data_IF_388258894712
#
_entry.id   IF_388258894712
#
_cell.length_a   1.000
_cell.length_b   1.000
_cell.length_c   1.000
_cell.angle_alpha   90.00
_cell.angle_beta   90.00
_cell.angle_gamma   90.00
#
_symmetry.space_group_name_H-M   'P 1'
#
loop_
_entity.id
_entity.type
_entity.pdbx_description
1 polymer ?
#
# COMPACT_ATOMS: atom_id res chain seq x y z
N UNK A 1 12.96 33.95 -31.19
CA UNK A 1 13.37 32.41 -30.39
C UNK A 1 12.41 31.71 -30.31
N UNK A 2 11.91 30.48 -30.87
CA UNK A 2 10.76 29.79 -30.67
C UNK A 2 11.49 28.60 -29.40
N UNK A 3 10.75 28.94 -28.48
CA UNK A 3 11.33 27.37 -27.49
C UNK A 3 10.80 26.14 -28.01
N UNK A 4 11.10 25.32 -28.46
CA UNK A 4 11.27 23.97 -28.61
C UNK A 4 10.67 23.20 -27.48
N UNK A 5 9.19 23.09 -27.50
CA UNK A 5 8.62 21.95 -26.72
C UNK A 5 8.77 20.91 -27.06
N UNK A 6 9.85 20.17 -25.80
CA UNK A 6 10.38 18.82 -26.00
C UNK A 6 9.34 18.31 -25.08
N UNK A 7 8.53 17.76 -25.96
CA UNK A 7 7.16 16.94 -25.87
C UNK A 7 7.93 15.18 -25.19
N UNK A 8 8.53 15.47 -23.99
CA UNK A 8 9.14 14.22 -23.57
C UNK A 8 8.00 13.04 -23.17
N UNK A 9 7.70 12.00 -23.87
CA UNK A 9 7.28 11.13 -24.01
C UNK A 9 7.31 10.54 -22.32
N UNK A 10 5.49 10.79 -22.13
CA UNK A 10 5.38 10.14 -20.20
C UNK A 10 5.95 8.53 -20.30
N UNK A 11 6.47 8.50 -19.10
CA UNK A 11 6.76 7.52 -18.89
C UNK A 11 6.22 6.67 -18.47
N UNK A 12 6.20 5.38 -19.09
CA UNK A 12 5.72 3.92 -18.72
C UNK A 12 5.86 3.13 -17.86
N UNK A 13 4.62 2.64 -16.90
CA UNK A 13 5.04 1.49 -16.20
C UNK A 13 3.92 0.53 -16.52
N UNK A 14 4.87 -0.68 -15.83
CA UNK A 14 3.82 -1.63 -16.21
C UNK A 14 3.61 -2.56 -15.07
N UNK A 15 2.17 -3.19 -15.01
CA UNK A 15 2.13 -4.42 -13.28
C UNK A 15 1.31 -5.51 -14.27
N UNK A 16 2.48 -6.52 -13.69
CA UNK A 16 1.86 -8.05 -13.93
C UNK A 16 1.00 -8.47 -12.52
N UNK A 17 -0.37 -8.73 -12.47
CA UNK A 17 -0.70 -8.57 -11.47
C UNK A 17 -1.72 -10.15 -11.42
N UNK A 18 -1.72 -10.67 -10.41
CA UNK A 18 -3.00 -11.77 -10.35
C UNK A 18 -4.78 -11.00 -9.90
N UNK A 19 -5.29 -11.97 -9.52
CA UNK A 19 -6.63 -11.53 -9.64
C UNK A 19 -6.41 -10.29 -8.43
N UNK A 20 -5.72 -9.93 -7.60
CA UNK A 20 -5.89 -9.04 -6.63
C UNK A 20 -5.59 -7.63 -7.46
N UNK A 21 -4.79 -7.65 -8.80
CA UNK A 21 -4.81 -6.24 -9.60
C UNK A 21 -6.30 -6.04 -9.95
N UNK A 22 -7.53 -7.05 -10.41
CA UNK A 22 -8.80 -7.00 -11.06
C UNK A 22 -9.03 -5.37 -10.79
N UNK A 23 -9.26 -5.29 -9.45
CA UNK A 23 -9.88 -3.81 -8.94
C UNK A 23 -9.47 -2.57 -9.43
N UNK A 24 -8.05 -2.67 -10.09
CA UNK A 24 -6.95 -1.81 -10.41
C UNK A 24 -7.89 -1.41 -12.52
N UNK A 25 -7.70 -0.08 -12.91
CA UNK A 25 -8.09 0.18 -13.79
C UNK A 25 -6.89 0.13 -15.06
N UNK A 26 -6.83 -0.76 -16.20
CA UNK A 26 -6.05 -1.19 -16.63
C UNK A 26 -4.72 -0.35 -17.66
N UNK A 27 -5.69 0.89 -17.12
CA UNK A 27 -4.65 1.84 -18.10
C UNK A 27 -4.99 3.32 -17.33
N UNK A 28 -4.04 3.70 -16.71
CA UNK A 28 -4.25 4.89 -16.69
C UNK A 28 -2.64 6.35 -16.30
N UNK A 29 -3.40 7.02 -17.20
CA UNK A 29 -2.63 8.14 -18.14
C UNK A 29 -2.19 9.13 -17.27
N UNK A 30 -1.53 9.94 -16.66
CA UNK A 30 -1.32 11.13 -16.57
C UNK A 30 -0.69 12.21 -17.60
N UNK A 31 -0.36 13.59 -17.33
CA UNK A 31 0.51 14.04 -17.90
C UNK A 31 1.91 14.08 -18.08
N UNK A 32 2.41 13.02 -16.92
CA UNK A 32 3.83 12.75 -16.95
C UNK A 32 4.39 11.47 -16.75
N UNK A 33 3.01 10.31 -16.87
CA UNK A 33 3.73 9.11 -16.95
C UNK A 33 2.41 8.16 -17.38
N UNK A 34 2.52 6.88 -17.65
CA UNK A 34 1.38 5.92 -18.24
C UNK A 34 1.72 4.76 -16.77
N UNK A 35 0.22 4.06 -16.58
CA UNK A 35 0.86 2.62 -15.53
C UNK A 35 -0.48 1.55 -16.15
N UNK A 36 -0.19 0.90 -16.66
CA UNK A 36 -0.26 -0.17 -17.89
C UNK A 36 -0.42 -1.73 -17.20
N UNK A 37 -1.99 -2.25 -16.33
CA UNK A 37 -2.13 -2.79 -15.56
C UNK A 37 -2.82 -4.36 -16.01
N UNK A 38 -1.98 -5.53 -15.83
CA UNK A 38 -2.49 -6.53 -16.55
C UNK A 38 -2.84 -7.47 -15.25
N UNK A 39 -3.84 -7.81 -15.33
CA UNK A 39 -4.48 -9.00 -13.77
C UNK A 39 -4.83 -9.79 -14.81
N UNK A 40 -4.34 -11.24 -14.11
CA UNK A 40 -4.48 -12.51 -14.19
C UNK A 40 -5.15 -13.18 -13.28
N UNK A 41 -6.35 -13.60 -13.44
CA UNK A 41 -7.33 -15.03 -12.10
C UNK A 41 -6.34 -16.04 -12.29
N UNK A 42 -5.67 -16.25 -11.27
CA UNK A 42 -4.91 -17.81 -11.03
C UNK A 42 -3.60 -17.65 -11.07
N UNK A 43 -2.93 -16.01 -11.74
CA UNK A 43 -1.84 -16.46 -12.03
C UNK A 43 -0.74 -16.66 -10.76
N UNK A 44 0.35 -17.22 -11.15
CA UNK A 44 1.30 -18.23 -10.65
C UNK A 44 3.01 -17.64 -10.72
N UNK A 45 4.26 -17.58 -10.47
CA UNK A 45 5.38 -17.12 -10.51
C UNK A 45 5.87 -18.58 -11.84
N UNK A 46 5.40 -20.11 -11.37
CA UNK A 46 5.73 -20.83 -12.10
C UNK A 46 3.67 -21.84 -12.48
N UNK A 47 3.82 -22.04 -13.46
CA UNK A 47 2.77 -23.52 -13.51
C UNK A 47 2.94 -24.13 -15.21
N UNK A 48 3.96 -25.41 -14.85
CA UNK A 48 3.89 -25.88 -15.93
C UNK A 48 2.68 -26.74 -16.66
N UNK A 49 1.70 -27.35 -16.00
CA UNK A 49 0.18 -27.68 -16.37
C UNK A 49 -0.41 -26.76 -16.85
N UNK A 50 -0.57 -24.97 -17.05
CA UNK A 50 -1.29 -24.07 -17.09
C UNK A 50 -0.19 -23.20 -17.68
N UNK A 51 0.40 -22.86 -18.63
CA UNK A 51 1.34 -22.16 -18.88
C UNK A 51 0.68 -20.41 -19.42
N UNK A 52 -0.30 -20.06 -19.65
CA UNK A 52 -1.20 -19.27 -19.92
C UNK A 52 -1.45 -18.07 -18.20
N UNK A 53 -1.19 -19.08 -17.11
CA UNK A 53 -1.28 -18.38 -15.35
C UNK A 53 0.53 -18.74 -15.08
N UNK A 54 1.54 -19.15 -16.16
CA UNK A 54 2.94 -18.99 -15.54
C UNK A 54 3.00 -17.40 -15.85
N UNK A 55 3.94 -16.58 -15.09
CA UNK A 55 4.21 -15.40 -15.27
C UNK A 55 5.64 -15.72 -16.26
N UNK A 56 6.36 -16.53 -16.08
CA UNK A 56 7.67 -17.13 -17.05
C UNK A 56 7.34 -17.18 -18.44
N UNK A 57 6.06 -17.78 -18.65
CA UNK A 57 5.95 -18.01 -20.31
C UNK A 57 4.90 -16.48 -20.54
N UNK A 58 4.20 -16.07 -19.70
CA UNK A 58 3.47 -14.69 -20.10
C UNK A 58 4.56 -13.95 -20.47
N UNK A 59 5.71 -13.71 -19.80
CA UNK A 59 6.56 -12.43 -19.90
C UNK A 59 7.52 -12.84 -21.47
N UNK A 60 6.93 -13.96 -21.82
CA UNK A 60 7.35 -14.04 -22.97
C UNK A 60 6.50 -14.07 -24.42
N UNK A 61 5.63 -13.80 -24.14
CA UNK A 61 4.15 -13.57 -24.94
C UNK A 61 4.70 -12.18 -25.66
N UNK A 62 3.88 -12.49 -27.23
CA UNK A 62 4.71 -11.04 -27.96
C UNK A 62 3.74 -9.89 -26.70
N UNK A 63 2.65 -9.85 -26.36
CA UNK A 63 1.57 -8.55 -26.07
C UNK A 63 2.68 -8.13 -24.47
N UNK A 64 3.14 -8.73 -23.66
CA UNK A 64 3.88 -8.30 -22.73
C UNK A 64 4.87 -8.07 -22.88
N UNK A 65 5.99 -8.71 -23.98
CA UNK A 65 7.24 -8.27 -24.37
C UNK A 65 7.16 -7.09 -24.43
N UNK A 66 5.89 -6.26 -25.28
CA UNK A 66 6.31 -5.06 -25.74
C UNK A 66 6.03 -4.26 -24.73
N UNK A 67 5.00 -4.96 -24.06
CA UNK A 67 4.35 -3.73 -22.32
C UNK A 67 6.22 -3.28 -21.74
N UNK A 68 7.02 -4.53 -21.82
CA UNK A 68 8.22 -4.44 -21.08
C UNK A 68 9.18 -3.65 -21.39
N UNK A 69 9.55 -3.62 -22.86
CA UNK A 69 9.99 -3.25 -23.71
C UNK A 69 9.92 -1.58 -24.04
N UNK A 70 8.77 -0.92 -23.38
CA UNK A 70 8.46 0.32 -23.26
C UNK A 70 8.70 0.69 -21.98
N UNK A 71 8.63 0.01 -20.97
CA UNK A 71 8.55 0.18 -19.53
C UNK A 71 9.73 0.61 -18.70
N UNK A 72 9.71 2.07 -18.14
CA UNK A 72 10.42 2.31 -17.25
C UNK A 72 10.99 1.12 -16.16
N UNK A 73 9.80 1.22 -15.51
CA UNK A 73 9.90 -0.30 -14.61
C UNK A 73 8.57 -0.95 -14.60
N UNK A 74 8.44 -2.03 -14.05
CA UNK A 74 7.78 -3.16 -13.66
C UNK A 74 7.36 -3.33 -12.21
N UNK A 75 6.54 -3.92 -11.88
CA UNK A 75 5.78 -4.15 -10.79
C UNK A 75 5.07 -5.56 -10.64
N UNK A 76 5.38 -6.92 -10.15
CA UNK A 76 4.68 -7.68 -10.08
C UNK A 76 4.39 -7.66 -8.50
N UNK A 77 2.56 -8.31 -8.67
CA UNK A 77 1.77 -8.41 -7.99
C UNK A 77 1.66 -9.85 -8.16
N UNK A 78 1.97 -11.09 -7.15
CA UNK A 78 1.90 -12.37 -7.70
C UNK A 78 2.73 -12.80 -6.46
N UNK A 79 1.35 -14.41 -6.00
CA UNK A 79 2.26 -14.96 -4.98
C UNK A 79 1.00 -15.76 -4.48
N UNK A 80 0.15 -15.45 -3.97
CA UNK A 80 -1.08 -16.34 -2.98
C UNK A 80 -0.96 -17.51 -4.57
N UNK A 81 -0.77 -18.04 -5.29
CA UNK A 81 -1.91 -19.08 -6.21
C UNK A 81 -0.40 -19.96 -5.91
N UNK A 82 0.98 -19.03 -6.49
CA UNK A 82 1.99 -19.65 -5.96
C UNK A 82 2.27 -20.58 -5.04
N UNK A 83 2.05 -20.02 -4.01
CA UNK A 83 2.38 -20.34 -2.28
C UNK A 83 1.42 -21.63 -2.05
N UNK A 84 -0.08 -21.16 -2.54
CA UNK A 84 -0.63 -22.76 -2.53
C UNK A 84 -0.56 -24.10 -3.02
N UNK A 85 0.55 -23.60 -4.39
CA UNK A 85 0.99 -25.00 -5.11
C UNK A 85 1.79 -25.30 -4.80
N UNK A 86 3.42 -24.30 -4.48
CA UNK A 86 4.58 -24.74 -4.44
C UNK A 86 5.46 -24.34 -3.21
N UNK A 87 6.45 -24.76 -2.68
CA UNK A 87 7.13 -24.42 -1.44
C UNK A 87 7.43 -23.21 -1.94
N UNK A 88 7.96 -22.20 -0.67
CA UNK A 88 8.48 -20.64 -1.00
C UNK A 88 9.95 -21.36 -1.99
N UNK A 89 10.44 -22.36 -1.87
CA UNK A 89 11.75 -22.18 -2.15
C UNK A 89 11.64 -22.10 -3.67
N UNK A 90 10.83 -23.22 -4.49
CA UNK A 90 10.47 -23.40 -5.87
C UNK A 90 9.80 -21.72 -6.25
N UNK A 91 9.40 -20.51 -5.98
CA UNK A 91 9.12 -19.73 -5.93
C UNK A 91 10.16 -18.75 -6.27
N UNK A 92 10.65 -18.95 -5.84
CA UNK A 92 11.87 -18.24 -5.13
C UNK A 92 12.89 -18.21 -5.96
N UNK A 93 13.06 -19.46 -6.31
CA UNK A 93 13.96 -19.77 -7.91
C UNK A 93 13.53 -19.66 -9.07
N UNK A 94 12.14 -19.28 -9.28
CA UNK A 94 11.69 -19.13 -10.58
C UNK A 94 12.27 -18.02 -10.49
N UNK A 95 11.17 -16.54 -9.20
CA UNK A 95 12.02 -15.30 -9.45
C UNK A 95 12.83 -14.83 -9.86
N UNK A 96 14.45 -15.77 -9.45
CA UNK A 96 15.65 -15.45 -9.75
C UNK A 96 15.47 -15.98 -11.37
N UNK A 97 15.20 -17.12 -11.99
CA UNK A 97 15.46 -17.08 -13.42
C UNK A 97 14.53 -16.20 -14.08
N UNK A 98 13.19 -15.45 -13.25
CA UNK A 98 12.86 -14.97 -14.60
C UNK A 98 13.62 -13.00 -14.86
N UNK A 99 13.98 -12.87 -13.16
CA UNK A 99 15.02 -11.24 -13.24
C UNK A 99 15.99 -11.76 -14.17
N UNK A 100 16.68 -12.58 -14.20
CA UNK A 100 18.24 -13.01 -14.65
C UNK A 100 17.28 -12.87 -16.27
N UNK A 101 16.76 -13.63 -17.03
CA UNK A 101 15.96 -13.38 -17.78
C UNK A 101 15.30 -11.96 -18.29
N UNK A 102 14.60 -11.31 -17.77
CA UNK A 102 14.36 -9.70 -17.86
C UNK A 102 15.33 -8.94 -17.94
N UNK A 103 16.30 -8.97 -17.41
CA UNK A 103 17.42 -8.67 -17.16
C UNK A 103 18.55 -8.52 -18.89
N UNK A 104 18.13 -9.58 -19.11
CA UNK A 104 19.18 -9.82 -20.34
C UNK A 104 18.63 -9.81 -21.81
N UNK A 105 16.97 -9.65 -21.54
CA UNK A 105 16.01 -9.39 -22.67
C UNK A 105 15.97 -7.65 -22.29
N UNK A 106 15.78 -7.30 -21.58
CA UNK A 106 15.75 -5.76 -20.87
C UNK A 106 16.79 -4.60 -20.37
N UNK A 107 17.15 -4.45 -21.22
CA UNK A 107 18.78 -4.21 -20.52
C UNK A 107 18.42 -2.75 -19.29
N UNK A 108 17.42 -2.13 -19.71
CA UNK A 108 17.01 -0.65 -19.03
C UNK A 108 16.04 -1.27 -17.59
N UNK A 109 16.29 -2.51 -17.51
CA UNK A 109 15.76 -3.26 -16.25
C UNK A 109 16.46 -3.99 -15.10
N UNK A 110 17.80 -3.72 -15.60
CA UNK A 110 18.82 -3.85 -14.48
C UNK A 110 18.92 -2.69 -13.22
N UNK A 111 18.10 -2.07 -13.60
CA UNK A 111 18.40 -0.95 -12.27
C UNK A 111 17.48 -1.37 -11.28
N UNK A 112 17.74 -0.71 -10.08
CA UNK A 112 17.22 -1.44 -9.01
C UNK A 112 15.69 -1.21 -8.54
N UNK A 113 15.65 0.21 -9.33
CA UNK A 113 14.24 0.83 -8.94
C UNK A 113 13.50 -0.01 -10.31
N UNK A 114 13.89 -0.48 -11.74
CA UNK A 114 12.81 -0.58 -12.79
C UNK A 114 12.31 -2.22 -12.02
N UNK A 115 12.34 -2.76 -11.36
CA UNK A 115 11.66 -3.95 -10.83
C UNK A 115 11.51 -4.12 -9.12
N UNK A 116 10.35 -4.10 -9.52
CA UNK A 116 9.02 -4.48 -7.90
C UNK A 116 8.76 -5.70 -8.08
N UNK A 117 8.79 -6.08 -6.66
CA UNK A 117 7.76 -7.36 -6.72
C UNK A 117 7.32 -7.10 -5.31
N UNK A 118 5.56 -7.24 -5.27
CA UNK A 118 5.18 -7.47 -3.91
C UNK A 118 5.17 -8.56 -2.81
N UNK A 119 5.56 -8.27 -1.44
CA UNK A 119 5.19 -9.52 -0.80
C UNK A 119 3.99 -10.13 -1.05
N UNK A 120 4.09 -11.23 -0.75
CA UNK A 120 2.76 -12.22 -1.01
C UNK A 120 1.51 -11.54 -0.07
N UNK A 121 0.35 -11.28 -0.09
CA UNK A 121 -0.67 -10.87 0.78
C UNK A 121 -0.80 -12.63 1.85
N UNK A 122 -1.17 -12.29 3.48
CA UNK A 122 -1.74 -13.33 3.74
C UNK A 122 -2.77 -14.22 3.43
N UNK A 123 -2.70 -15.72 3.52
CA UNK A 123 -3.20 -16.73 2.79
C UNK A 123 -3.74 -17.65 3.54
N UNK A 124 -4.76 -18.13 3.84
CA UNK A 124 -5.86 -19.28 4.61
C UNK A 124 -6.44 -20.25 4.52
N UNK A 125 -6.42 -20.18 2.89
CA UNK A 125 -6.78 -20.91 2.37
C UNK A 125 -6.27 -22.12 1.95
N UNK A 126 -6.22 -23.30 2.46
CA UNK A 126 -5.65 -24.86 2.03
C UNK A 126 -5.45 -25.28 0.68
N UNK A 127 -4.70 -26.28 0.20
CA UNK A 127 -4.64 -26.83 -0.96
C UNK A 127 -4.14 -28.09 -0.85
N UNK A 128 -4.13 -29.11 -1.03
CA UNK A 128 -3.59 -30.08 -1.31
C UNK A 128 -2.21 -30.80 -0.22
N UNK A 129 -0.91 -29.93 -0.85
CA UNK A 129 -0.14 -29.83 -0.65
C UNK A 129 0.65 -29.01 0.67
N UNK A 130 -0.87 -28.04 1.28
CA UNK A 130 -0.85 -27.00 2.33
C UNK A 130 -2.22 -27.08 3.13
N UNK A 131 -2.06 -28.78 4.01
CA UNK A 131 -3.83 -29.31 4.28
C UNK A 131 -3.96 -28.38 5.39
N UNK A 132 -3.52 -27.33 6.21
CA UNK A 132 -3.97 -26.55 7.21
C UNK A 132 -3.64 -24.56 7.10
N UNK A 133 -4.10 -24.16 7.18
CA UNK A 133 -3.79 -22.35 7.40
C UNK A 133 -2.70 -22.27 7.77
N UNK A 134 -2.23 -22.73 8.73
CA UNK A 134 -1.23 -22.60 9.60
C UNK A 134 0.62 -23.10 8.86
N UNK A 135 0.15 -24.15 7.82
CA UNK A 135 1.30 -24.75 7.16
C UNK A 135 1.51 -23.53 5.67
N UNK A 136 -0.14 -22.86 5.09
CA UNK A 136 0.46 -22.19 4.11
C UNK A 136 1.08 -20.93 4.51
N UNK A 137 0.06 -20.65 5.76
CA UNK A 137 0.81 -18.88 6.03
C UNK A 137 2.37 -19.13 6.60
N UNK A 138 2.98 -20.09 7.10
CA UNK A 138 3.90 -20.82 7.66
C UNK A 138 5.20 -20.15 5.95
N UNK A 139 4.51 -20.93 4.84
CA UNK A 139 5.19 -21.16 3.93
C UNK A 139 5.39 -19.90 3.16
N UNK A 140 4.16 -18.92 2.86
CA UNK A 140 4.17 -17.63 2.69
C UNK A 140 5.40 -16.63 3.45
N UNK A 141 5.26 -16.95 5.14
CA UNK A 141 6.03 -15.95 6.30
C UNK A 141 8.47 -16.14 5.29
N UNK A 142 7.95 -17.92 4.97
CA UNK A 142 9.66 -17.71 4.54
C UNK A 142 10.01 -17.14 3.50
N UNK A 143 8.64 -17.07 2.64
CA UNK A 143 9.23 -16.89 1.21
C UNK A 143 9.22 -15.17 1.39
N UNK A 144 8.03 -15.06 2.15
CA UNK A 144 8.27 -13.16 2.18
C UNK A 144 9.98 -12.89 2.96
N UNK A 145 10.08 -13.61 3.69
CA UNK A 145 11.89 -13.04 4.51
C UNK A 145 12.55 -13.84 3.37
N UNK A 146 12.69 -14.81 2.50
CA UNK A 146 13.87 -15.18 1.75
C UNK A 146 13.90 -14.02 0.17
N UNK A 147 12.86 -13.31 0.17
CA UNK A 147 12.38 -12.26 -1.00
C UNK A 147 13.02 -11.02 -0.72
N UNK A 148 13.66 -10.79 0.50
CA UNK A 148 14.31 -9.86 1.04
C UNK A 148 15.97 -10.04 1.25
N UNK A 149 16.15 -11.31 0.98
CA UNK A 149 17.67 -11.71 0.64
C UNK A 149 17.89 -11.63 -0.68
N UNK A 150 16.84 -12.28 -1.66
CA UNK A 150 17.28 -12.23 -2.80
C UNK A 150 16.95 -10.76 -3.80
N UNK A 151 15.95 -9.89 -2.85
CA UNK A 151 16.17 -8.41 -3.47
C UNK A 151 17.48 -7.87 -3.40
N UNK A 152 18.36 -8.24 -2.07
CA UNK A 152 19.60 -7.51 -1.84
C UNK A 152 20.60 -7.98 -2.98
N UNK A 153 20.56 -9.30 -3.36
CA UNK A 153 21.69 -10.26 -4.00
C UNK A 153 21.13 -9.80 -5.57
N UNK A 154 19.83 -9.79 -5.69
CA UNK A 154 19.79 -9.18 -7.58
C UNK A 154 19.16 -7.68 -7.63
N UNK A 155 19.51 -6.82 -6.76
CA UNK A 155 18.98 -5.69 -6.80
C UNK A 155 18.14 -5.28 -7.11
N UNK A 156 17.07 -6.07 -6.29
CA UNK A 156 15.47 -5.50 -6.82
C UNK A 156 14.89 -4.93 -5.92
N UNK A 157 13.52 -4.19 -5.77
CA UNK A 157 12.86 -3.18 -5.29
C UNK A 157 11.85 -4.24 -4.57
N UNK A 158 11.90 -4.14 -3.07
CA UNK A 158 10.57 -5.35 -2.66
C UNK A 158 9.28 -3.87 -2.26
N UNK A 159 8.52 -4.37 -2.29
CA UNK A 159 7.27 -3.28 -1.84
C UNK A 159 5.85 -4.21 -1.03
N UNK A 160 6.18 -3.52 -0.05
CA UNK A 160 5.15 -3.83 0.88
C UNK A 160 3.83 -3.02 1.07
N UNK A 161 2.17 -3.86 0.82
CA UNK A 161 1.33 -2.82 0.54
C UNK A 161 0.48 -3.52 1.98
N UNK A 162 1.08 -3.51 2.93
CA UNK A 162 1.00 -3.70 4.83
C UNK A 162 -0.78 -4.42 4.69
N UNK A 163 -0.60 -5.30 3.73
CA UNK A 163 -1.99 -6.33 3.60
C UNK A 163 -2.28 -7.62 5.05
N UNK A 164 -3.25 -7.29 5.97
CA UNK A 164 -3.43 -7.73 7.07
C UNK A 164 -4.05 -8.86 6.92
N UNK A 165 -4.22 -9.92 7.79
CA UNK A 165 -5.65 -10.97 7.91
C UNK A 165 -6.81 -10.75 8.06
N UNK A 166 -6.66 -9.63 8.32
CA UNK A 166 -8.82 -8.73 8.74
C UNK A 166 -8.88 -7.89 7.27
N UNK A 167 -8.27 -7.79 6.37
CA UNK A 167 -8.54 -7.36 5.20
C UNK A 167 -8.64 -8.37 4.41
N UNK A 168 -8.64 -9.83 4.77
CA UNK A 168 -9.38 -10.68 3.54
C UNK A 168 -10.72 -11.15 3.54
N UNK A 169 -11.29 -11.60 2.51
CA UNK A 169 -12.37 -11.95 2.28
C UNK A 169 -13.05 -13.06 3.08
N UNK A 170 -13.97 -13.65 3.02
CA UNK A 170 -14.26 -14.60 3.79
C UNK A 170 -13.97 -16.24 3.35
N UNK A 171 -13.55 -15.87 2.18
CA UNK A 171 -12.26 -17.16 1.51
C UNK A 171 -11.16 -17.11 2.20
N UNK A 172 -10.53 -16.54 2.87
CA UNK A 172 -9.17 -16.46 3.36
C UNK A 172 -8.33 -16.20 1.83
N UNK A 173 -8.72 -16.03 0.87
CA UNK A 173 -7.41 -15.96 -0.29
C UNK A 173 -7.88 -14.62 -0.94
N UNK A 174 -8.57 -13.78 -1.04
CA UNK A 174 -9.07 -12.38 -1.44
C UNK A 174 -9.10 -11.68 -0.68
N UNK A 175 -8.44 -10.28 -1.11
CA UNK A 175 -8.87 -9.63 -0.38
C UNK A 175 -10.20 -8.69 -0.56
N UNK A 176 -11.29 -8.50 1.08
CA UNK A 176 -12.70 -7.95 0.83
C UNK A 176 -12.91 -6.74 -0.24
N UNK A 177 -13.84 -6.54 -0.45
CA UNK A 177 -14.24 -5.78 -1.53
C UNK A 177 -14.41 -4.49 -0.75
N UNK A 178 -14.53 -4.07 0.24
CA UNK A 178 -14.50 -3.45 1.23
C UNK A 178 -13.01 -2.64 1.56
N UNK A 179 -11.96 -3.36 0.97
CA UNK A 179 -10.29 -2.74 1.10
C UNK A 179 -9.62 -3.21 0.05
N UNK A 180 -10.39 -3.35 -1.33
CA UNK A 180 -9.99 -3.17 -2.13
C UNK A 180 -9.73 -1.89 -3.39
N UNK A 181 -9.29 -0.86 -2.32
CA UNK A 181 -9.14 0.40 -2.91
C UNK A 181 -7.38 0.15 -2.64
N UNK A 182 -7.14 -0.39 -1.09
CA UNK A 182 -5.95 -0.59 -0.64
C UNK A 182 -4.60 -1.03 -1.95
N UNK A 183 -5.23 -1.88 -2.72
CA UNK A 183 -4.53 -2.72 -3.83
C UNK A 183 -4.05 -1.48 -4.69
N UNK A 184 -5.10 -0.68 -5.55
CA UNK A 184 -5.06 0.55 -6.30
C UNK A 184 -4.09 1.57 -5.60
N UNK A 185 -4.49 1.91 -4.48
CA UNK A 185 -3.53 3.30 -3.57
C UNK A 185 -2.18 2.78 -3.74
N UNK A 186 -1.81 1.26 -2.69
CA UNK A 186 0.10 1.36 -3.10
C UNK A 186 0.72 1.26 -4.43
N UNK A 187 -0.31 0.57 -5.41
CA UNK A 187 0.32 0.69 -6.88
C UNK A 187 0.60 1.92 -7.16
N UNK A 188 -0.59 3.19 -6.98
CA UNK A 188 0.10 4.36 -7.31
C UNK A 188 0.73 5.17 -6.57
N UNK A 189 0.77 5.27 -5.33
CA UNK A 189 1.85 5.61 -4.41
C UNK A 189 3.22 4.98 -5.09
N UNK A 190 3.12 3.74 -5.10
CA UNK A 190 4.59 3.45 -5.59
C UNK A 190 4.90 4.10 -6.88
N UNK A 191 4.64 4.29 -8.11
CA UNK A 191 4.88 4.74 -8.93
C UNK A 191 5.20 6.09 -9.15
N UNK A 192 3.98 6.78 -8.18
CA UNK A 192 4.20 8.42 -7.91
C UNK A 192 5.58 8.95 -7.10
N UNK A 193 5.96 7.83 -6.30
CA UNK A 193 7.55 7.69 -5.53
C UNK A 193 8.51 7.59 -6.26
N UNK A 194 8.65 6.80 -7.28
CA UNK A 194 9.50 6.07 -8.24
C UNK A 194 9.42 7.14 -9.28
N UNK A 195 8.68 8.53 -9.61
CA UNK A 195 8.80 9.47 -10.60
C UNK A 195 9.20 10.79 -9.59
N UNK A 196 8.84 10.65 -8.29
CA UNK A 196 9.28 12.09 -7.56
C UNK A 196 10.64 11.92 -7.27
N UNK A 197 11.49 10.66 -7.08
CA UNK A 197 12.82 10.33 -6.56
C UNK A 197 13.33 10.46 -8.44
N UNK A 198 13.75 10.29 -9.29
CA UNK A 198 13.92 10.07 -11.13
C UNK A 198 14.10 12.00 -11.19
N UNK A 199 13.86 12.95 -10.27
CA UNK A 199 14.12 14.30 -11.01
C UNK A 199 15.43 14.26 -10.40
N UNK A 200 16.45 15.01 -11.33
CA UNK A 200 17.67 15.23 -11.40
C UNK A 200 18.09 16.12 -10.21
N UNK A 201 19.14 15.96 -9.62
CA UNK A 201 19.66 16.72 -8.09
C UNK A 201 19.51 17.83 -8.31
N UNK A 202 19.68 18.91 -9.74
CA UNK A 202 19.58 20.65 -9.81
C UNK A 202 18.45 21.26 -9.45
N UNK A 203 17.07 20.10 -9.52
CA UNK A 203 15.46 21.02 -9.05
C UNK A 203 15.58 20.50 -7.55
N UNK A 204 16.55 19.74 -6.80
CA UNK A 204 16.12 19.37 -5.64
C UNK A 204 16.02 20.75 -4.52
N UNK A 205 15.36 21.90 -4.52
CA UNK A 205 14.96 22.44 -3.24
C UNK A 205 14.83 21.67 -2.31
N UNK A 206 15.94 21.45 -1.21
CA UNK A 206 15.99 20.89 0.16
C UNK A 206 14.32 20.58 1.09
N UNK A 207 13.83 19.00 0.10
CA UNK A 207 13.38 18.66 0.82
C UNK A 207 13.95 17.38 2.08
N UNK A 208 13.20 18.44 3.16
CA UNK A 208 13.69 17.40 4.48
C UNK A 208 12.87 16.32 4.23
N UNK A 209 14.31 15.45 5.36
CA UNK A 209 14.10 13.87 5.51
C UNK A 209 12.67 13.52 5.82
N UNK A 210 12.41 12.18 5.89
CA UNK A 210 11.16 11.96 6.07
C UNK A 210 11.17 11.80 7.53
N UNK A 211 12.13 11.60 8.35
CA UNK A 211 12.57 11.75 9.76
C UNK A 211 12.21 13.51 10.17
N UNK A 212 12.66 14.53 9.85
CA UNK A 212 12.54 15.45 9.59
C UNK A 212 10.69 16.18 9.58
N UNK A 213 9.86 15.19 8.47
CA UNK A 213 8.79 15.66 7.97
C UNK A 213 7.99 14.71 9.41
N UNK A 214 8.02 13.81 9.89
CA UNK A 214 7.64 13.27 11.04
C UNK A 214 7.95 13.77 12.42
N UNK A 215 9.00 14.13 12.98
CA UNK A 215 9.52 15.36 13.62
C UNK A 215 8.70 16.13 13.48
N UNK A 216 8.44 17.09 12.27
CA UNK A 216 7.90 18.05 12.67
C UNK A 216 6.11 17.79 12.62
N UNK A 217 5.66 16.87 12.18
CA UNK A 217 4.38 16.79 12.26
C UNK A 217 3.80 15.90 13.62
N UNK A 218 4.69 15.56 14.01
CA UNK A 218 4.72 14.70 15.61
C UNK A 218 4.39 16.08 16.37
N UNK A 219 5.50 17.28 16.24
CA UNK A 219 5.45 18.66 16.81
C UNK A 219 3.76 19.22 16.76
N UNK A 220 3.76 19.54 15.47
CA UNK A 220 2.25 19.76 15.24
C UNK A 220 1.15 19.02 15.69
N UNK A 221 1.24 17.78 15.69
CA UNK A 221 -0.40 17.55 16.53
C UNK A 221 -0.32 17.75 18.25
N UNK A 222 1.50 17.67 18.48
CA UNK A 222 1.26 18.05 19.86
C UNK A 222 0.81 19.27 20.44
N UNK A 223 1.21 20.71 19.94
CA UNK A 223 0.70 21.89 19.84
C UNK A 223 -0.36 22.05 19.18
N UNK A 224 -0.87 21.02 18.62
CA UNK A 224 -2.04 21.25 18.67
C UNK A 224 -3.41 20.49 19.94
N UNK A 225 -3.05 19.69 19.75
CA UNK A 225 -3.57 18.61 21.40
C UNK A 225 -3.43 19.85 22.60
N UNK A 226 -1.91 20.43 22.82
CA UNK A 226 -2.31 21.32 23.83
C UNK A 226 -2.93 22.88 23.49
N UNK A 227 -3.01 23.03 21.84
CA UNK A 227 -4.25 24.12 22.05
C UNK A 227 -5.38 23.81 22.27
N UNK A 228 -5.94 22.63 21.50
CA UNK A 228 -7.32 22.07 22.27
C UNK A 228 -7.44 21.75 23.58
N UNK A 229 -6.30 21.21 23.76
CA UNK A 229 -6.54 21.19 25.55
C UNK A 229 -6.97 22.34 26.24
N UNK A 230 -6.66 23.23 25.64
CA UNK A 230 -6.50 24.59 26.40
C UNK A 230 -8.61 25.44 26.34
N UNK A 231 -9.37 24.07 24.90
CA UNK A 231 -10.86 24.81 24.88
C UNK A 231 -11.75 23.50 25.39
N UNK A 232 -11.30 22.59 26.49
CA UNK A 232 -11.94 21.75 27.29
C UNK A 232 -11.71 21.47 28.55
N UNK A 233 -12.53 21.30 29.52
CA UNK A 233 -12.74 21.21 30.82
C UNK A 233 -13.19 19.48 30.96
N UNK A 234 -12.46 18.71 31.87
CA UNK A 234 -13.09 17.56 32.13
C UNK A 234 -13.33 17.21 33.32
N UNK A 235 -14.90 17.18 33.64
CA UNK A 235 -15.28 17.19 34.97
C UNK A 235 -16.01 16.10 35.13
N UNK A 236 -15.74 15.25 36.59
CA UNK A 236 -16.44 13.82 36.86
C UNK A 236 -17.98 14.54 37.43
N UNK A 237 -18.88 13.66 36.85
CA UNK A 237 -20.36 14.36 36.78
C UNK A 237 -20.72 13.09 37.65
N UNK A 238 -21.81 13.71 38.05
CA UNK A 238 -22.18 12.49 39.19
C UNK A 238 -23.26 10.90 38.50
N UNK A 239 -23.22 10.06 38.86
CA UNK A 239 -23.44 8.80 38.06
C UNK A 239 -25.22 9.12 37.31
N UNK A 240 -25.82 9.53 38.57
CA UNK A 240 -27.24 9.69 38.13
C UNK A 240 -27.60 10.91 37.09
N UNK A 241 -26.58 11.45 36.52
CA UNK A 241 -26.67 12.96 35.46
C UNK A 241 -26.55 12.79 33.75
N UNK A 242 -27.64 12.41 33.31
CA UNK A 242 -27.54 12.17 31.56
C UNK A 242 -26.82 13.54 31.17
N UNK A 243 -26.57 13.19 29.73
CA UNK A 243 -26.22 14.38 29.32
C UNK A 243 -27.09 15.47 29.31
N UNK A 244 -28.98 15.22 29.10
CA UNK A 244 -29.85 16.18 28.99
C UNK A 244 -30.21 16.82 30.10
N UNK A 245 -30.07 16.11 31.51
CA UNK A 245 -29.92 17.00 32.48
C UNK A 245 -28.41 18.09 32.82
N UNK A 246 -27.33 17.53 31.96
CA UNK A 246 -26.18 18.83 32.20
C UNK A 246 -26.72 19.54 31.07
N UNK A 247 -26.94 19.44 29.90
CA UNK A 247 -27.77 20.31 29.07
C UNK A 247 -28.28 21.13 29.04
N UNK A 248 -29.61 21.10 30.54
CA UNK A 248 -30.64 21.99 30.73
C UNK A 248 -29.50 23.08 32.10
N UNK A 249 -28.98 21.73 33.01
CA UNK A 249 -28.26 22.95 33.80
C UNK A 249 -27.44 23.95 33.27
N UNK A 250 -26.36 23.57 32.36
CA UNK A 250 -25.32 24.70 31.91
C UNK A 250 -26.34 25.86 31.09
N UNK A 251 -27.89 25.05 30.74
CA UNK A 251 -28.35 26.53 30.08
C UNK A 251 -29.51 27.61 31.36
N UNK A 252 -29.71 26.46 32.13
CA UNK A 252 -30.37 27.72 32.94
C UNK A 252 -29.14 28.62 33.82
N UNK A 253 -28.28 28.15 33.95
CA UNK A 253 -26.58 28.71 34.49
C UNK A 253 -26.03 29.92 33.68
N UNK A 254 -26.86 29.74 32.17
CA UNK A 254 -26.15 30.91 31.52
C UNK A 254 -24.71 30.24 30.82
N UNK A 255 -24.57 28.81 30.84
CA UNK A 255 -23.05 28.45 30.55
C UNK A 255 -22.66 28.66 29.30
N UNK A 256 -22.34 29.41 28.37
CA UNK A 256 -22.35 29.05 27.11
C UNK A 256 -21.10 27.96 26.94
N UNK A 257 -21.39 26.26 25.79
CA UNK A 257 -20.74 25.63 25.31
C UNK A 257 -20.79 25.44 23.73
N UNK A 258 -19.67 24.97 23.44
CA UNK A 258 -19.75 24.87 22.22
C UNK A 258 -20.26 22.98 21.72
N UNK A 259 -19.74 22.20 22.62
CA UNK A 259 -20.15 20.50 22.52
C UNK A 259 -20.04 19.86 23.30
N UNK A 260 -20.86 18.73 24.14
CA UNK A 260 -20.54 17.70 25.28
C UNK A 260 -20.24 16.92 24.49
N UNK A 261 -18.99 15.99 24.92
CA UNK A 261 -19.04 14.90 24.82
C UNK A 261 -19.81 13.97 25.55
N UNK A 262 -19.65 12.41 24.58
CA UNK A 262 -20.78 11.11 25.93
C UNK A 262 -19.94 11.27 27.33
N UNK A 263 -20.77 11.21 27.84
CA UNK A 263 -20.25 10.65 28.94
C UNK A 263 -19.49 9.45 29.63
N UNK A 264 -18.35 8.76 29.81
CA UNK A 264 -17.54 7.61 29.97
C UNK A 264 -16.91 7.53 31.27
N UNK A 265 -17.37 6.76 32.40
CA UNK A 265 -16.34 6.73 32.76
C UNK A 265 -16.84 7.91 34.45
N UNK A 266 -18.31 8.30 34.05
CA UNK A 266 -18.47 9.45 35.23
C UNK A 266 -17.66 10.35 34.98
N UNK A 267 -17.06 10.75 33.89
CA UNK A 267 -16.30 11.91 33.08
C UNK A 267 -17.16 12.45 31.86
N UNK A 268 -17.30 13.88 31.67
CA UNK A 268 -17.88 14.55 30.71
C UNK A 268 -16.56 15.67 30.45
N UNK A 269 -16.28 15.43 28.95
CA UNK A 269 -15.65 16.58 28.37
C UNK A 269 -16.33 17.45 28.11
N UNK A 270 -16.62 19.18 28.27
CA UNK A 270 -17.01 20.37 28.08
C UNK A 270 -15.88 20.50 26.93
N UNK A 271 -16.71 21.35 25.55
CA UNK A 271 -16.01 22.28 24.63
C UNK A 271 -16.54 23.51 24.75
N UNK A 272 -15.79 24.38 24.96
CA UNK A 272 -15.81 25.91 24.87
C UNK A 272 -15.44 26.58 23.73
N UNK A 273 -16.12 27.60 23.60
CA UNK A 273 -15.63 28.37 21.68
C UNK A 273 -14.43 29.36 22.36
N UNK A 274 -14.65 29.75 23.64
CA UNK A 274 -13.81 31.07 23.83
C UNK A 274 -12.85 30.33 25.35
N UNK A 275 -11.82 30.89 25.41
CA UNK A 275 -11.01 30.21 26.27
C UNK A 275 -11.84 31.24 27.58
N UNK A 276 -12.35 32.83 27.65
CA UNK A 276 -12.83 33.36 28.71
C UNK A 276 -13.93 32.51 29.00
N UNK A 277 -14.47 32.05 28.64
CA UNK A 277 -15.61 31.32 28.95
C UNK A 277 -15.18 30.13 30.05
N UNK A 278 -13.98 29.68 30.34
CA UNK A 278 -13.05 28.48 31.39
C UNK A 278 -13.18 29.44 32.85
N UNK A 279 -13.41 30.48 32.91
CA UNK A 279 -12.99 31.67 34.49
C UNK A 279 -13.99 31.43 34.75
#
# INVERSE_FOLDING_TARGET
MTFQSTTSTPKQYFVLADSHGRFVPRLTTTPTHQIIIQSISGLKWIDDDQHHLSAFHLLQTYPIFSHLASATAVMFLIGSNSLRKFSASIALNEIQHIISNLRQQHLHLAKKDSIGIVTTFPCFKFSYIFPTPALIQHNINIFNEQLYFLATNLNFRIVDFAIQPYHLSIDQLHIDNYYSNLVSNNIFNYFDRLISTSIPADQQVSRRSNDALMRRNRRRHLRLAEKQACFYICKTVNPSWTLEIIKTYLQQNQIPFAKLSTIRNNQLRIRFNNLHTLQ
#
